data_IF_043125011887
#
_entry.id   IF_043125011887
#
_cell.length_a   1.000
_cell.length_b   1.000
_cell.length_c   1.000
_cell.angle_alpha   90.00
_cell.angle_beta   90.00
_cell.angle_gamma   90.00
#
_symmetry.space_group_name_H-M   'P 1'
#
loop_
_entity.id
_entity.type
_entity.pdbx_description
1 polymer ?
#
# COMPACT_ATOMS: atom_id res chain seq x y z
N UNK A 1 -29.85 11.35 5.43
CA UNK A 1 -29.01 10.49 5.01
C UNK A 1 -28.20 9.59 4.39
N UNK A 2 -27.52 10.19 3.24
CA UNK A 2 -27.07 9.43 1.94
C UNK A 2 -25.74 8.47 2.65
N UNK A 3 -26.49 7.47 1.79
CA UNK A 3 -25.85 6.08 1.26
C UNK A 3 -24.78 6.67 0.38
N UNK A 4 -23.24 6.52 0.72
CA UNK A 4 -22.28 6.93 0.31
C UNK A 4 -22.16 5.34 -0.60
N UNK A 5 -22.71 4.98 -2.07
CA UNK A 5 -22.46 3.73 -2.39
C UNK A 5 -20.97 3.47 -2.87
N UNK A 6 -19.97 2.88 -2.48
CA UNK A 6 -18.63 2.63 -2.93
C UNK A 6 -18.80 2.08 -4.07
N UNK A 7 -18.46 3.22 -4.75
CA UNK A 7 -18.58 2.18 -6.45
C UNK A 7 -17.91 1.26 -7.14
N UNK A 8 -18.36 0.05 -7.63
CA UNK A 8 -17.20 -1.06 -7.90
C UNK A 8 -15.94 -0.91 -8.70
N UNK A 9 -15.16 -1.66 -7.99
CA UNK A 9 -13.89 -1.11 -8.22
C UNK A 9 -13.54 -1.76 -9.83
N UNK A 10 -13.57 -0.69 -10.94
CA UNK A 10 -13.72 -1.19 -12.58
C UNK A 10 -12.66 -1.75 -12.99
N UNK A 11 -12.65 -2.68 -13.60
CA UNK A 11 -10.91 -3.54 -13.80
C UNK A 11 -11.34 -3.47 -15.78
N UNK A 12 -9.99 -2.95 -16.51
CA UNK A 12 -10.06 -2.92 -18.06
C UNK A 12 -8.98 -4.26 -18.18
N UNK A 13 -9.04 -4.81 -19.01
CA UNK A 13 -8.07 -5.28 -19.90
C UNK A 13 -7.62 -4.69 -20.77
N UNK A 14 -6.48 -4.91 -21.37
CA UNK A 14 -5.56 -4.28 -21.93
C UNK A 14 -4.26 -5.44 -22.87
N UNK A 15 -4.45 -5.17 -24.04
CA UNK A 15 -3.57 -6.48 -25.18
C UNK A 15 -2.31 -6.39 -25.41
N UNK A 16 -2.51 -5.05 -25.11
CA UNK A 16 -0.54 -4.18 -26.19
C UNK A 16 -0.62 -3.22 -25.06
N UNK A 17 0.97 -2.74 -24.94
CA UNK A 17 1.54 -1.85 -23.93
C UNK A 17 1.20 -0.34 -25.21
N UNK A 18 0.78 -0.46 -26.13
CA UNK A 18 -0.11 1.03 -26.46
C UNK A 18 -1.20 1.19 -25.64
N UNK A 19 -2.07 -0.09 -25.90
CA UNK A 19 -3.67 0.14 -25.32
C UNK A 19 -3.59 0.56 -23.98
N UNK A 20 -2.14 0.21 -23.13
CA UNK A 20 -2.26 0.78 -21.89
C UNK A 20 -1.89 1.80 -21.47
N UNK A 21 -0.87 2.75 -22.14
CA UNK A 21 -0.41 3.83 -22.25
C UNK A 21 -1.63 4.99 -22.38
N UNK A 22 -1.99 4.45 -23.69
CA UNK A 22 -3.43 5.32 -23.68
C UNK A 22 -4.56 5.80 -22.81
N UNK A 23 -4.90 4.48 -22.22
CA UNK A 23 -5.69 4.26 -20.87
C UNK A 23 -5.37 4.45 -19.83
N UNK A 24 -4.06 5.05 -19.75
CA UNK A 24 -3.78 5.73 -18.83
C UNK A 24 -3.31 7.35 -18.85
N UNK A 25 -2.98 7.57 -20.28
CA UNK A 25 -3.40 8.88 -20.21
C UNK A 25 -4.80 9.34 -20.49
N UNK A 26 -5.82 8.51 -20.80
CA UNK A 26 -7.57 9.02 -20.39
C UNK A 26 -8.05 8.97 -18.98
N UNK A 27 -7.23 7.74 -18.70
CA UNK A 27 -7.67 8.18 -17.18
C UNK A 27 -6.88 9.72 -16.45
N UNK A 28 -5.85 9.69 -16.21
CA UNK A 28 -5.01 10.99 -16.11
C UNK A 28 -6.04 12.35 -16.89
N UNK A 29 -6.55 12.42 -17.66
CA UNK A 29 -7.32 13.60 -18.02
C UNK A 29 -8.66 13.40 -17.07
N UNK A 30 -9.08 12.46 -16.88
CA UNK A 30 -10.09 12.16 -16.47
C UNK A 30 -10.22 12.69 -14.76
N UNK A 31 -9.61 12.09 -14.32
CA UNK A 31 -8.72 12.99 -12.91
C UNK A 31 -8.69 14.07 -12.59
N UNK A 32 -7.89 14.81 -13.54
CA UNK A 32 -7.85 15.66 -13.85
C UNK A 32 -8.90 17.03 -13.95
N UNK A 33 -10.02 16.55 -15.40
CA UNK A 33 -11.10 17.19 -15.43
C UNK A 33 -12.02 17.06 -14.27
N UNK A 34 -11.84 15.83 -13.56
CA UNK A 34 -12.67 15.97 -12.38
C UNK A 34 -12.33 16.41 -10.61
N UNK A 35 -11.17 17.35 -11.18
CA UNK A 35 -10.12 17.68 -10.22
C UNK A 35 -10.19 17.18 -8.93
N UNK A 36 -9.25 15.94 -9.43
CA UNK A 36 -9.18 15.10 -8.40
C UNK A 36 -7.32 14.82 -9.04
N UNK A 37 -6.69 14.97 -7.76
CA UNK A 37 -5.14 14.71 -8.15
C UNK A 37 -5.01 13.46 -7.66
N UNK A 38 -5.37 12.08 -8.21
CA UNK A 38 -4.87 10.97 -7.49
C UNK A 38 -3.57 10.11 -8.42
N UNK A 39 -2.30 10.30 -7.19
CA UNK A 39 -1.42 9.73 -7.64
C UNK A 39 -1.69 7.97 -8.33
N UNK A 40 -1.43 7.59 -9.27
CA UNK A 40 -1.50 6.63 -10.05
C UNK A 40 -0.61 5.38 -9.30
N UNK A 41 -0.52 4.20 -9.15
CA UNK A 41 0.33 3.50 -8.21
C UNK A 41 0.23 2.11 -9.17
N UNK A 42 1.67 1.90 -9.72
CA UNK A 42 2.22 0.43 -9.79
C UNK A 42 2.37 -0.88 -8.83
N UNK A 43 2.02 -1.63 -9.36
CA UNK A 43 1.71 -3.16 -8.04
C UNK A 43 2.58 -4.09 -8.86
N UNK A 44 3.20 -3.95 -10.09
CA UNK A 44 4.37 -4.96 -10.61
C UNK A 44 3.56 -6.36 -10.78
N UNK A 45 2.69 -6.82 -10.48
CA UNK A 45 2.18 -8.55 -10.93
C UNK A 45 1.29 -8.37 -11.21
N UNK A 46 1.13 -9.89 -12.15
CA UNK A 46 0.22 -9.88 -13.01
C UNK A 46 -1.46 -10.61 -12.64
N UNK A 47 -1.48 -10.41 -11.24
CA UNK A 47 -2.61 -11.22 -11.41
C UNK A 47 -3.12 -10.69 -9.81
N UNK A 48 -4.68 -10.15 -9.82
CA UNK A 48 -4.68 -9.49 -8.02
C UNK A 48 -5.62 -10.59 -7.46
N UNK A 49 -5.85 -12.31 -7.92
CA UNK A 49 -5.96 -13.21 -7.12
C UNK A 49 -4.74 -14.55 -6.71
N UNK A 50 -3.71 -13.68 -6.97
CA UNK A 50 -2.75 -14.51 -5.99
C UNK A 50 -2.79 -14.10 -4.80
N UNK A 51 -2.84 -15.10 -3.72
CA UNK A 51 -2.93 -14.77 -2.32
C UNK A 51 -1.82 -13.84 -1.82
N UNK A 52 -1.95 -12.95 -1.32
CA UNK A 52 -0.96 -12.25 -0.80
C UNK A 52 0.16 -12.69 0.39
N UNK A 53 0.82 -13.95 0.26
CA UNK A 53 1.29 -14.56 0.75
C UNK A 53 2.72 -13.36 1.03
N UNK A 54 2.75 -12.62 1.43
CA UNK A 54 4.30 -11.68 1.36
C UNK A 54 5.45 -12.48 1.83
N UNK A 55 6.50 -12.27 1.66
CA UNK A 55 7.99 -12.89 1.89
C UNK A 55 7.70 -12.76 3.78
N UNK A 56 6.96 -11.94 4.25
CA UNK A 56 6.86 -11.98 5.78
C UNK A 56 6.15 -13.32 6.24
N UNK A 57 5.06 -13.29 5.84
CA UNK A 57 4.20 -14.71 6.07
C UNK A 57 4.60 -15.89 5.46
N UNK A 58 5.97 -15.97 4.68
CA UNK A 58 6.63 -17.06 4.11
C UNK A 58 7.67 -17.12 5.81
N UNK A 59 8.23 -16.50 5.90
CA UNK A 59 9.19 -16.29 6.93
C UNK A 59 8.98 -16.16 8.51
N UNK A 60 7.45 -15.97 8.89
CA UNK A 60 7.15 -16.15 10.06
C UNK A 60 6.40 -17.13 10.84
N UNK A 61 5.89 -18.12 9.49
CA UNK A 61 4.93 -18.82 9.87
C UNK A 61 3.86 -18.84 11.27
N UNK A 62 3.29 -17.91 11.27
CA UNK A 62 2.85 -17.33 12.79
C UNK A 62 1.91 -16.14 12.16
N UNK A 63 0.62 -15.60 12.08
CA UNK A 63 -0.01 -14.74 12.12
C UNK A 63 0.45 -13.65 13.13
N UNK A 64 0.98 -12.42 12.21
CA UNK A 64 1.90 -12.09 12.73
C UNK A 64 0.19 -10.24 13.03
N UNK A 65 0.23 -10.16 13.91
CA UNK A 65 -0.72 -8.73 14.22
C UNK A 65 -0.22 -8.00 12.72
N UNK A 66 -1.57 -7.57 12.51
CA UNK A 66 -1.21 -6.06 11.62
C UNK A 66 -0.49 -4.77 12.41
N UNK A 67 -0.96 -4.98 13.38
CA UNK A 67 -0.41 -3.83 14.58
C UNK A 67 1.24 -3.95 14.42
N UNK A 68 1.27 -5.41 14.69
CA UNK A 68 3.34 -5.59 14.77
C UNK A 68 3.44 -5.30 13.40
N UNK A 69 3.15 -5.56 12.67
CA UNK A 69 3.89 -5.35 10.98
C UNK A 69 3.54 -4.27 10.50
N UNK A 70 2.70 -3.04 11.06
CA UNK A 70 2.56 -2.09 11.11
C UNK A 70 3.86 -0.57 12.19
N UNK A 71 4.42 -1.53 12.96
CA UNK A 71 5.49 -0.95 13.56
C UNK A 71 6.63 -1.34 13.04
N UNK A 72 7.29 -2.65 12.67
CA UNK A 72 8.39 -2.60 12.14
C UNK A 72 8.28 -1.93 10.50
N UNK A 73 7.30 -1.62 9.84
CA UNK A 73 7.16 -0.88 8.78
C UNK A 73 7.84 0.62 9.01
N UNK A 74 7.45 1.26 9.91
CA UNK A 74 7.62 2.24 10.60
C UNK A 74 9.00 2.48 10.75
N UNK A 75 9.35 1.79 12.22
CA UNK A 75 11.00 1.79 11.88
C UNK A 75 11.80 1.75 10.88
N UNK A 76 11.47 1.16 9.94
CA UNK A 76 12.04 1.00 8.45
C UNK A 76 12.09 2.63 7.93
N UNK A 77 11.30 3.37 8.09
CA UNK A 77 10.77 4.70 7.48
C UNK A 77 11.76 5.85 7.37
N UNK A 78 12.52 5.96 8.53
CA UNK A 78 13.53 7.07 8.53
C UNK A 78 14.88 6.36 7.43
N UNK A 79 15.12 5.49 7.41
CA UNK A 79 16.55 4.84 6.58
C UNK A 79 15.93 4.65 5.26
N UNK A 80 14.51 4.18 4.94
CA UNK A 80 14.18 4.58 3.80
C UNK A 80 13.98 5.51 3.18
N UNK A 81 13.58 6.78 3.99
CA UNK A 81 13.57 8.36 3.46
C UNK A 81 15.30 8.95 3.19
N UNK A 82 16.04 8.42 4.01
CA UNK A 82 17.43 8.82 4.05
C UNK A 82 18.05 8.01 2.63
N UNK A 83 18.03 7.02 2.91
CA UNK A 83 18.15 6.51 1.22
C UNK A 83 17.76 6.98 -0.18
N UNK A 84 16.08 7.48 -0.14
CA UNK A 84 15.52 7.30 -1.84
C UNK A 84 15.57 8.81 -1.47
N UNK A 85 15.52 9.68 -0.50
CA UNK A 85 15.18 11.18 -0.14
C UNK A 85 13.85 11.68 -0.67
N UNK A 86 12.62 11.20 -0.78
CA UNK A 86 11.51 10.99 -0.47
C UNK A 86 10.79 10.75 0.88
N UNK A 87 10.20 11.97 0.91
CA UNK A 87 9.32 11.60 2.33
C UNK A 87 7.48 11.24 1.78
N UNK A 88 7.57 10.30 2.99
CA UNK A 88 6.47 9.90 3.23
C UNK A 88 5.52 10.43 4.42
N UNK A 89 4.41 10.73 4.63
CA UNK A 89 3.98 11.27 5.61
C UNK A 89 2.96 10.25 5.91
N UNK A 90 3.77 9.53 7.17
CA UNK A 90 2.75 8.52 7.90
C UNK A 90 2.06 8.23 9.13
N UNK A 91 0.83 8.29 9.41
CA UNK A 91 0.20 8.27 10.96
C UNK A 91 1.49 7.54 12.04
N UNK A 92 1.02 7.94 13.15
CA UNK A 92 2.10 7.30 14.30
C UNK A 92 1.43 6.37 14.39
N UNK A 93 2.49 5.52 15.37
CA UNK A 93 2.22 4.34 15.65
C UNK A 93 1.20 4.44 17.14
N UNK A 94 1.00 5.18 17.97
CA UNK A 94 0.68 5.50 19.16
C UNK A 94 -1.32 5.72 18.40
N UNK A 95 -1.05 6.95 17.50
CA UNK A 95 -2.69 7.01 16.85
C UNK A 95 -3.20 5.90 16.39
N UNK A 96 -2.50 4.91 15.59
CA UNK A 96 -3.13 3.52 14.85
C UNK A 96 -3.13 2.65 15.84
N UNK A 97 -2.65 2.29 17.07
CA UNK A 97 -2.93 1.29 18.30
C UNK A 97 -4.23 1.50 18.55
N UNK A 98 -4.92 2.31 18.49
CA UNK A 98 -5.76 2.27 19.48
C UNK A 98 -7.24 1.81 17.98
N UNK A 99 -7.03 2.59 16.49
CA UNK A 99 -7.34 1.68 15.61
C UNK A 99 -7.21 0.66 15.10
N UNK A 100 -6.04 0.11 15.33
CA UNK A 100 -6.24 -1.77 14.72
C UNK A 100 -6.75 -2.70 16.08
N UNK A 101 -6.69 -1.91 17.54
CA UNK A 101 -7.85 -3.00 17.92
C UNK A 101 -9.15 -2.53 18.10
N UNK A 102 -9.62 -1.41 17.32
CA UNK A 102 -11.15 -1.30 17.29
C UNK A 102 -11.71 -1.50 15.48
N UNK A 103 -12.00 -2.53 15.19
CA UNK A 103 -12.70 -2.91 13.75
C UNK A 103 -13.51 -1.66 13.34
N UNK A 104 -14.50 -0.91 14.25
CA UNK A 104 -15.41 0.16 14.09
C UNK A 104 -14.53 1.46 13.31
N UNK A 105 -13.17 1.64 14.26
CA UNK A 105 -12.70 2.74 14.15
C UNK A 105 -11.85 2.72 12.69
N UNK A 106 -11.29 1.36 12.42
CA UNK A 106 -10.44 1.03 11.59
C UNK A 106 -10.92 1.06 9.69
N UNK A 107 -12.46 -0.27 9.83
CA UNK A 107 -13.14 0.80 8.87
C UNK A 107 -13.53 1.53 8.37
N UNK A 108 -13.85 2.98 9.14
CA UNK A 108 -13.91 4.19 9.37
C UNK A 108 -13.09 5.59 8.96
N UNK A 109 -11.94 4.68 8.73
CA UNK A 109 -10.48 5.65 8.89
C UNK A 109 -9.72 5.78 7.65
N UNK A 110 -10.65 5.12 6.66
CA UNK A 110 -9.96 5.06 5.10
C UNK A 110 -8.45 4.59 5.19
N UNK A 111 -8.37 3.92 5.77
CA UNK A 111 -7.31 3.04 6.09
C UNK A 111 -6.98 2.05 4.87
N UNK A 112 -5.56 1.75 4.60
CA UNK A 112 -4.41 2.80 4.06
C UNK A 112 -5.12 4.39 3.64
N UNK A 113 -3.88 5.09 3.54
CA UNK A 113 -4.34 6.22 2.77
C UNK A 113 -3.49 6.20 1.70
N UNK A 114 -3.66 7.55 0.28
CA UNK A 114 -2.71 7.05 -0.54
C UNK A 114 -1.30 7.00 -0.08
N UNK A 115 -0.74 7.84 0.71
CA UNK A 115 0.65 8.36 1.16
C UNK A 115 1.18 6.57 1.89
N UNK A 116 0.55 6.40 2.86
CA UNK A 116 0.81 4.85 3.42
C UNK A 116 0.75 3.77 2.73
N UNK A 117 -0.39 3.82 1.47
CA UNK A 117 -0.14 2.86 0.75
C UNK A 117 0.83 2.76 -0.45
N UNK A 118 1.39 3.88 -0.80
CA UNK A 118 2.81 3.96 -1.25
C UNK A 118 3.43 3.76 -0.51
N UNK A 119 4.02 3.78 0.28
CA UNK A 119 5.03 4.03 0.95
C UNK A 119 5.35 1.90 0.87
N UNK A 120 3.65 1.40 1.62
CA UNK A 120 3.76 0.08 1.52
C UNK A 120 4.53 -1.02 0.32
N UNK A 121 3.77 0.06 -0.79
CA UNK A 121 3.70 -0.36 -1.89
C UNK A 121 5.64 -0.69 -2.34
N UNK A 122 6.03 0.48 -1.78
CA UNK A 122 7.74 0.67 -2.39
C UNK A 122 8.84 -0.70 -1.11
N UNK A 123 7.83 -0.55 -0.44
CA UNK A 123 8.67 -2.18 0.87
C UNK A 123 8.51 -3.09 -0.11
N UNK A 124 7.53 -3.36 -0.59
CA UNK A 124 7.10 -4.61 -0.92
C UNK A 124 8.09 -5.05 -2.17
N UNK A 125 8.34 -3.89 -3.02
CA UNK A 125 9.07 -3.70 -4.44
C UNK A 125 10.78 -3.68 -3.80
N UNK A 126 10.89 -3.16 -3.27
CA UNK A 126 12.13 -2.89 -2.51
C UNK A 126 12.66 -4.03 -1.40
N UNK A 127 11.93 -4.29 -0.32
CA UNK A 127 12.29 -5.10 0.93
C UNK A 127 12.76 -6.38 0.48
N UNK A 128 11.63 -6.84 -1.09
CA UNK A 128 11.49 -8.03 -0.71
C UNK A 128 12.73 -8.69 -1.56
N UNK A 129 13.80 -7.68 -1.67
CA UNK A 129 14.94 -8.18 -2.83
C UNK A 129 15.95 -7.96 -1.72
N UNK A 130 16.23 -8.16 -1.01
CA UNK A 130 17.70 -7.95 -0.02
C UNK A 130 18.19 -9.56 1.07
N UNK A 131 18.72 -10.15 0.58
CA UNK A 131 19.32 -11.60 1.18
C UNK A 131 20.01 -11.69 2.84
N UNK A 132 19.97 -10.11 3.05
CA UNK A 132 20.87 -10.14 4.09
C UNK A 132 21.02 -9.58 5.52
N UNK A 133 18.99 -9.91 5.96
CA UNK A 133 18.84 -9.50 7.10
C UNK A 133 18.68 -10.53 7.86
N UNK A 134 19.75 -10.58 9.04
CA UNK A 134 19.69 -11.81 10.09
C UNK A 134 18.83 -11.37 11.03
N UNK A 135 18.38 -13.00 11.66
CA UNK A 135 17.04 -12.97 12.44
C UNK A 135 17.50 -12.15 13.80
N UNK A 136 16.72 -10.81 13.99
CA UNK A 136 17.02 -10.18 15.62
C UNK A 136 16.59 -11.12 16.21
N UNK A 137 17.27 -12.38 16.98
CA UNK A 137 17.17 -13.62 18.03
C UNK A 137 16.81 -12.46 19.33
N UNK A 138 16.36 -12.83 19.72
CA UNK A 138 15.78 -13.03 21.71
C UNK A 138 15.94 -11.65 22.23
#
# INVERSE_FOLDING_TARGET
MLKGEKSPMKETVVSTWEEFERSLIALRDDEQKAGRSTKFLYRGQSSSLWPLATTLDRWTQKSVRFSDHFRVMLKAKSQVETFTGHKWVLPGYPEMEEVFRNYDAFSRRQFPDQETYSYMVYLRHHVTCSPETPPILG
#
